data_IF_486798692884
#
_entry.id   IF_486798692884
#
_cell.length_a   1.000
_cell.length_b   1.000
_cell.length_c   1.000
_cell.angle_alpha   90.00
_cell.angle_beta   90.00
_cell.angle_gamma   90.00
#
_symmetry.space_group_name_H-M   'P 1'
#
loop_
_entity.id
_entity.type
_entity.pdbx_description
1 polymer ?
#
# COMPACT_ATOMS: atom_id res chain seq x y z
N UNK A 1 1.41 35.46 23.86
CA UNK A 1 2.70 34.79 23.31
C UNK A 1 1.90 34.56 21.82
N UNK A 2 1.96 35.72 20.90
CA UNK A 2 1.09 36.35 19.89
C UNK A 2 1.46 35.50 18.38
N UNK A 3 0.31 35.05 17.62
CA UNK A 3 0.94 34.05 16.62
C UNK A 3 1.55 35.25 15.60
N UNK A 4 2.71 34.72 15.28
CA UNK A 4 3.12 35.76 13.40
C UNK A 4 2.25 35.98 12.32
N UNK A 5 1.94 37.29 11.87
CA UNK A 5 0.80 37.50 10.60
C UNK A 5 1.94 37.49 9.44
N UNK A 6 1.90 36.28 8.85
CA UNK A 6 2.95 36.46 7.70
C UNK A 6 1.75 36.81 6.78
N UNK A 7 2.38 37.58 5.47
CA UNK A 7 1.50 37.98 4.50
C UNK A 7 1.45 36.81 3.14
N UNK A 8 -0.06 36.22 3.01
CA UNK A 8 -0.14 35.53 2.12
C UNK A 8 0.75 35.35 0.82
N UNK A 9 1.44 34.66 0.68
CA UNK A 9 2.24 34.93 -0.96
C UNK A 9 1.33 34.51 -1.88
N UNK A 10 0.37 35.12 -2.33
CA UNK A 10 -0.73 34.46 -3.67
C UNK A 10 0.43 34.74 -4.91
N UNK A 11 1.23 33.72 -5.58
CA UNK A 11 1.64 34.00 -6.46
C UNK A 11 3.35 33.58 -6.97
N UNK A 12 4.07 32.77 -5.79
CA UNK A 12 4.92 32.10 -6.47
C UNK A 12 4.77 30.74 -5.40
N UNK A 13 5.22 29.18 -6.42
CA UNK A 13 5.07 28.34 -6.18
C UNK A 13 5.85 27.43 -4.78
N UNK A 14 5.70 28.22 -3.93
CA UNK A 14 5.83 28.14 -2.72
C UNK A 14 5.03 29.20 -1.58
N UNK A 15 4.23 28.32 -1.19
CA UNK A 15 3.41 28.80 0.11
C UNK A 15 4.90 28.42 1.57
N UNK A 16 5.29 29.40 2.13
CA UNK A 16 6.18 29.70 2.78
C UNK A 16 5.75 28.54 4.08
N UNK A 17 4.75 27.60 3.87
CA UNK A 17 4.54 26.19 5.16
C UNK A 17 5.77 25.56 4.91
N UNK A 18 6.22 25.13 6.22
CA UNK A 18 7.29 23.70 6.33
C UNK A 18 6.10 22.56 6.68
N UNK A 19 5.96 21.56 5.86
CA UNK A 19 4.78 21.01 5.85
C UNK A 19 5.60 19.74 6.60
N UNK A 20 5.43 19.34 7.67
CA UNK A 20 5.87 18.11 8.98
C UNK A 20 4.94 17.30 8.70
N UNK A 21 5.71 15.68 8.15
CA UNK A 21 4.99 14.56 8.37
C UNK A 21 5.46 13.25 8.83
N UNK A 22 4.85 12.91 10.03
CA UNK A 22 5.58 11.62 10.18
C UNK A 22 5.16 10.45 9.34
N UNK A 23 6.22 9.63 9.45
CA UNK A 23 6.48 8.22 8.55
C UNK A 23 6.09 6.95 9.36
N UNK A 24 5.43 6.04 9.09
CA UNK A 24 5.65 4.89 9.99
C UNK A 24 5.55 3.87 8.86
N UNK A 25 6.43 2.64 9.40
CA UNK A 25 6.30 1.40 8.48
C UNK A 25 5.79 0.43 8.91
N UNK A 26 5.35 -0.59 8.25
CA UNK A 26 4.43 -1.85 8.83
C UNK A 26 4.78 -2.94 7.50
N UNK A 27 4.80 -4.28 8.06
CA UNK A 27 5.06 -5.20 7.33
C UNK A 27 3.62 -5.73 7.19
N UNK A 28 3.78 -6.30 6.08
CA UNK A 28 2.32 -6.48 5.11
C UNK A 28 2.17 -7.44 3.94
N UNK A 29 1.11 -8.48 3.95
CA UNK A 29 0.90 -9.84 3.07
C UNK A 29 0.82 -8.88 1.58
N UNK A 30 1.43 -9.51 0.78
CA UNK A 30 1.40 -9.53 -0.97
C UNK A 30 0.20 -10.49 -1.55
N UNK A 31 -1.03 -9.75 -1.53
CA UNK A 31 -2.45 -10.52 -2.24
C UNK A 31 -2.31 -10.70 -3.48
N UNK A 32 -1.82 -9.38 -4.26
CA UNK A 32 -1.52 -9.78 -5.92
C UNK A 32 -0.91 -8.42 -6.39
N UNK A 33 -0.81 -8.60 -7.85
CA UNK A 33 -0.31 -7.46 -8.80
C UNK A 33 -1.25 -6.50 -9.68
N UNK A 34 -1.29 -5.47 -9.64
CA UNK A 34 -1.73 -4.77 -10.56
C UNK A 34 -1.10 -3.87 -11.65
N UNK A 35 -1.31 -3.62 -12.93
CA UNK A 35 -0.53 -2.34 -13.60
C UNK A 35 -0.44 -3.69 -14.80
N UNK A 36 -0.02 -3.43 -16.08
CA UNK A 36 0.09 -3.74 -17.33
C UNK A 36 1.36 -3.67 -17.80
N UNK A 37 2.00 -2.30 -17.18
CA UNK A 37 3.12 -1.63 -17.45
C UNK A 37 4.48 -1.65 -16.40
N UNK A 38 5.53 -1.90 -16.24
CA UNK A 38 6.55 -1.97 -15.35
C UNK A 38 6.60 -0.29 -14.78
N UNK A 39 6.36 0.66 -15.30
CA UNK A 39 6.29 1.72 -14.54
C UNK A 39 4.60 1.57 -13.70
N UNK A 40 3.72 0.88 -14.16
CA UNK A 40 2.45 1.10 -13.06
C UNK A 40 2.23 -0.21 -12.40
N UNK A 41 2.91 -0.44 -12.06
CA UNK A 41 3.24 -2.30 -11.61
C UNK A 41 3.31 -1.70 -9.97
N UNK A 42 2.00 -2.28 -9.14
CA UNK A 42 2.12 -2.30 -7.97
C UNK A 42 1.31 -3.21 -7.20
N UNK A 43 1.15 -3.25 -5.62
CA UNK A 43 1.01 -4.25 -5.45
C UNK A 43 -0.23 -3.92 -4.67
N UNK A 44 -0.90 -4.83 -4.75
CA UNK A 44 -2.34 -5.46 -3.43
C UNK A 44 -1.78 -6.30 -2.42
N UNK A 45 -2.03 -4.95 -1.14
CA UNK A 45 -1.53 -5.11 0.00
C UNK A 45 -2.57 -5.90 1.33
N UNK A 46 -2.21 -6.78 2.30
CA UNK A 46 -3.09 -7.62 2.62
C UNK A 46 -2.57 -7.65 4.17
N UNK A 47 -3.57 -7.64 5.31
CA UNK A 47 -3.40 -7.84 6.68
C UNK A 47 -4.23 -9.19 6.97
N UNK A 48 -3.89 -10.14 8.22
CA UNK A 48 -4.57 -11.17 9.31
C UNK A 48 -5.63 -9.66 9.67
N UNK A 49 -6.74 -11.34 9.43
CA UNK A 49 -7.86 -10.25 10.49
C UNK A 49 -8.19 -11.71 11.57
N UNK A 50 -8.45 -10.88 12.79
CA UNK A 50 -8.61 -11.82 13.74
C UNK A 50 -9.54 -12.97 13.57
N UNK A 51 -9.88 -13.58 12.36
CA UNK A 51 -10.21 -14.72 12.05
C UNK A 51 -9.32 -15.88 11.10
N UNK A 52 -8.19 -15.15 10.79
CA UNK A 52 -6.98 -15.83 9.96
C UNK A 52 -6.69 -15.57 8.36
N UNK A 53 -8.13 -15.41 8.11
CA UNK A 53 -8.45 -14.65 6.93
C UNK A 53 -7.64 -13.45 6.82
N UNK A 54 -7.05 -13.03 5.36
CA UNK A 54 -6.21 -11.71 5.00
C UNK A 54 -7.27 -11.11 4.88
N UNK A 55 -6.97 -9.70 5.01
CA UNK A 55 -7.83 -8.53 4.01
C UNK A 55 -7.17 -7.57 3.37
N UNK A 56 -7.71 -6.96 2.17
CA UNK A 56 -6.89 -6.07 1.39
C UNK A 56 -7.17 -4.95 1.95
N UNK A 57 -5.81 -4.33 2.68
CA UNK A 57 -5.98 -3.18 3.00
C UNK A 57 -5.31 -2.01 2.64
N UNK A 58 -5.31 -2.02 1.21
CA UNK A 58 -5.03 -1.36 -0.10
C UNK A 58 -3.86 -1.25 -1.35
N UNK A 59 -3.62 -0.61 -1.72
CA UNK A 59 -2.83 -1.00 -3.12
C UNK A 59 -1.82 0.32 -2.69
N UNK A 60 -0.48 -0.44 -3.12
CA UNK A 60 1.17 0.68 -3.11
C UNK A 60 1.02 1.47 -4.20
N UNK A 61 2.54 2.39 -3.88
CA UNK A 61 2.80 3.01 -5.30
C UNK A 61 3.59 2.39 -6.37
N UNK A 62 3.45 2.80 -7.45
CA UNK A 62 4.15 2.19 -8.56
C UNK A 62 5.61 1.26 -7.72
N UNK A 63 6.13 0.31 -8.06
CA UNK A 63 7.22 -0.18 -7.39
C UNK A 63 8.28 0.07 -8.11
N UNK A 64 9.51 0.32 -7.48
CA UNK A 64 11.17 0.75 -7.75
C UNK A 64 11.65 -0.96 -9.34
N UNK A 65 12.41 -0.20 -9.70
CA UNK A 65 12.74 -1.46 -10.92
C UNK A 65 13.16 -3.05 -10.26
N UNK A 66 14.33 -1.82 -9.11
CA UNK A 66 15.01 -3.20 -8.05
C UNK A 66 13.93 -4.01 -7.64
N UNK A 67 12.65 -3.61 -6.76
CA UNK A 67 12.05 -4.28 -6.14
C UNK A 67 11.05 -5.56 -6.88
N UNK A 68 10.66 -4.66 -8.70
CA UNK A 68 9.87 -5.68 -8.78
C UNK A 68 11.04 -6.90 -9.65
N UNK A 69 12.06 -5.91 -10.24
CA UNK A 69 12.68 -7.64 -10.49
C UNK A 69 13.29 -9.11 -8.79
N UNK A 70 13.43 -8.18 -7.61
CA UNK A 70 13.16 -8.88 -6.86
C UNK A 70 12.38 -9.60 -6.57
N UNK A 71 10.76 -9.15 -6.62
CA UNK A 71 9.50 -9.93 -6.47
C UNK A 71 9.13 -11.11 -7.72
N UNK A 72 9.79 -10.59 -8.96
CA UNK A 72 8.85 -11.90 -10.09
C UNK A 72 9.56 -13.42 -9.65
N UNK A 73 10.94 -13.29 -8.99
CA UNK A 73 11.13 -15.15 -8.64
C UNK A 73 10.07 -15.46 -7.36
N UNK A 74 9.51 -14.48 -6.42
CA UNK A 74 8.79 -14.99 -5.27
C UNK A 74 7.23 -15.12 -5.49
N UNK A 75 6.65 -14.38 -6.66
CA UNK A 75 5.18 -14.14 -6.63
C UNK A 75 4.76 -15.00 -7.37
N UNK A 76 4.13 -16.04 -6.63
CA UNK A 76 3.32 -17.24 -7.64
C UNK A 76 1.88 -16.86 -7.77
N UNK A 77 1.34 -17.51 -8.51
CA UNK A 77 -0.42 -16.95 -9.16
C UNK A 77 -0.86 -18.13 -8.23
N UNK A 78 -2.06 -17.57 -8.06
CA UNK A 78 -3.19 -18.10 -7.35
C UNK A 78 -4.15 -18.24 -8.63
N UNK A 79 -4.65 -19.75 -8.05
CA UNK A 79 -5.83 -20.03 -8.96
C UNK A 79 -6.13 -20.38 -10.26
N UNK A 80 -4.74 -20.25 -10.83
CA UNK A 80 -3.91 -20.34 -11.96
C UNK A 80 -3.49 -19.24 -12.85
N UNK A 81 -3.67 -18.20 -12.12
CA UNK A 81 -3.52 -17.02 -12.59
C UNK A 81 -4.46 -16.39 -12.71
N UNK A 82 -5.89 -16.44 -12.35
CA UNK A 82 -7.18 -16.07 -12.78
C UNK A 82 -7.09 -14.31 -11.73
N UNK A 83 -7.73 -12.98 -12.64
CA UNK A 83 -7.93 -12.20 -12.25
C UNK A 83 -9.08 -11.77 -10.71
N UNK A 84 -8.65 -11.14 -9.82
CA UNK A 84 -9.78 -11.09 -8.67
C UNK A 84 -10.10 -9.30 -9.08
N UNK A 85 -11.00 -8.97 -8.23
CA UNK A 85 -11.60 -7.31 -7.99
C UNK A 85 -11.41 -7.11 -6.58
N UNK A 86 -10.81 -5.96 -6.26
CA UNK A 86 -11.44 -5.06 -5.31
C UNK A 86 -12.39 -4.05 -5.52
N UNK A 87 -13.27 -3.16 -4.52
CA UNK A 87 -14.03 -2.06 -4.48
C UNK A 87 -13.13 -1.18 -4.92
N UNK A 88 -12.98 -0.43 -5.51
CA UNK A 88 -12.36 1.12 -6.13
C UNK A 88 -12.38 2.11 -5.07
N UNK A 89 -12.75 1.61 -3.58
CA UNK A 89 -12.58 2.39 -2.31
C UNK A 89 -11.19 1.79 -1.80
N UNK A 90 -10.78 0.72 -2.26
CA UNK A 90 -9.44 -0.16 -2.11
C UNK A 90 -8.23 0.95 -2.51
N UNK A 91 -8.15 1.03 -3.80
CA UNK A 91 -6.75 1.64 -4.49
C UNK A 91 -7.35 3.34 -4.72
N UNK A 92 -8.54 3.78 -4.54
CA UNK A 92 -8.90 5.45 -4.97
C UNK A 92 -10.63 5.75 -3.61
N UNK A 93 -10.85 7.01 -4.28
CA UNK A 93 -11.68 7.85 -3.32
C UNK A 93 -13.01 6.87 -3.66
N UNK A 94 -14.43 7.51 -3.09
CA UNK A 94 -15.67 6.74 -3.24
C UNK A 94 -15.66 7.00 -4.53
N UNK A 95 -16.67 5.78 -5.45
CA UNK A 95 -17.12 5.93 -7.14
C UNK A 95 -15.82 6.04 -8.09
N UNK A 96 -14.78 4.81 -7.46
CA UNK A 96 -14.02 4.71 -8.25
C UNK A 96 -14.00 3.22 -8.56
N UNK A 97 -13.88 2.84 -10.32
CA UNK A 97 -14.37 1.43 -10.40
C UNK A 97 -13.59 0.59 -9.75
N UNK A 98 -14.00 -0.39 -9.69
CA UNK A 98 -13.34 -1.78 -9.13
C UNK A 98 -12.10 -1.95 -9.95
N UNK A 99 -10.67 -2.80 -9.27
CA UNK A 99 -9.43 -2.63 -9.63
C UNK A 99 -9.11 -4.02 -9.61
N UNK A 100 -8.97 -4.27 -10.93
CA UNK A 100 -8.33 -5.87 -11.27
C UNK A 100 -7.16 -5.77 -11.38
N UNK A 101 -7.25 -7.27 -10.43
CA UNK A 101 -5.44 -7.59 -10.22
C UNK A 101 -5.32 -8.74 -10.29
N UNK A 102 -3.80 -9.02 -11.10
CA UNK A 102 -3.39 -10.83 -10.54
C UNK A 102 -3.38 -11.17 -8.92
N UNK A 103 -4.31 -12.24 -8.82
CA UNK A 103 -3.55 -12.90 -7.36
C UNK A 103 -3.03 -13.66 -7.35
N UNK A 104 -2.21 -13.66 -6.48
CA UNK A 104 -1.21 -14.40 -5.79
C UNK A 104 -1.16 -15.04 -4.50
N UNK A 105 -0.53 -16.16 -4.55
CA UNK A 105 -0.27 -16.69 -3.27
C UNK A 105 0.16 -15.93 -2.34
N UNK A 106 -0.19 -15.58 -0.60
CA UNK A 106 0.05 -14.54 0.30
C UNK A 106 1.23 -15.30 0.70
N UNK A 107 2.19 -15.41 0.62
CA UNK A 107 3.54 -16.13 1.06
C UNK A 107 4.67 -14.77 0.97
N UNK A 108 4.37 -13.75 0.29
CA UNK A 108 5.55 -13.00 0.24
C UNK A 108 5.11 -11.65 1.00
N UNK A 109 5.94 -11.12 2.74
CA UNK A 109 5.50 -9.97 2.87
C UNK A 109 6.66 -8.91 2.88
N UNK A 110 5.69 -7.66 2.58
CA UNK A 110 7.24 -6.65 2.00
C UNK A 110 6.22 -5.57 3.54
N UNK A 111 7.50 -4.92 3.73
CA UNK A 111 7.68 -3.95 4.67
C UNK A 111 7.02 -2.66 3.44
N UNK A 112 6.24 -1.63 4.43
CA UNK A 112 5.33 -0.14 3.17
C UNK A 112 5.82 1.05 4.56
N UNK A 113 5.91 1.85 3.57
CA UNK A 113 5.93 3.36 4.62
C UNK A 113 5.28 4.10 4.23
N UNK A 114 3.59 3.68 5.23
CA UNK A 114 2.78 4.54 5.48
C UNK A 114 2.57 6.46 5.89
N UNK A 115 1.93 7.01 5.55
CA UNK A 115 1.58 7.91 6.57
C UNK A 115 0.91 7.56 7.89
N UNK A 116 -0.04 6.29 8.16
CA UNK A 116 -0.43 6.12 9.01
C UNK A 116 -0.12 4.96 10.13
N UNK A 117 -0.13 4.96 10.84
CA UNK A 117 0.35 3.46 11.92
C UNK A 117 -0.27 2.48 11.68
N UNK A 118 -1.18 2.47 11.45
CA UNK A 118 -2.28 1.31 10.85
C UNK A 118 -3.52 1.66 9.79
N UNK A 119 -3.97 1.12 9.15
CA UNK A 119 -5.28 0.96 8.18
C UNK A 119 -6.55 1.38 9.28
N UNK A 120 -6.36 2.38 9.79
CA UNK A 120 -7.72 2.95 10.30
C UNK A 120 -9.32 3.65 9.59
N UNK A 121 -8.85 3.63 8.20
CA UNK A 121 -9.97 4.26 7.37
C UNK A 121 -10.62 3.15 6.65
N UNK A 122 -11.44 2.81 7.20
CA UNK A 122 -12.41 0.95 7.11
C UNK A 122 -11.83 0.21 7.04
N UNK A 123 -10.30 0.18 7.42
CA UNK A 123 -9.78 -0.97 7.87
C UNK A 123 -9.02 -0.86 6.29
N UNK A 124 -8.47 0.44 6.09
CA UNK A 124 -7.57 0.44 4.62
C UNK A 124 -6.83 2.03 4.78
N UNK A 125 -5.59 1.68 4.17
CA UNK A 125 -4.69 3.15 3.78
C UNK A 125 -5.71 4.16 2.91
N UNK A 126 -5.83 5.35 3.58
CA UNK A 126 -6.18 6.40 2.79
C UNK A 126 -5.62 6.97 2.13
N UNK A 127 -4.13 6.86 1.62
CA UNK A 127 -2.65 7.38 0.57
C UNK A 127 -2.13 5.87 0.65
N UNK A 128 -2.21 5.45 -0.70
CA UNK A 128 -0.84 4.41 -1.19
C UNK A 128 0.17 4.70 -0.69
N UNK A 129 0.47 3.34 -0.09
CA UNK A 129 2.08 3.16 1.05
C UNK A 129 2.88 2.68 -0.18
N UNK A 130 4.50 3.42 0.13
CA UNK A 130 5.57 2.82 -0.64
C UNK A 130 6.26 1.47 -0.07
N UNK A 131 6.14 0.25 -1.01
CA UNK A 131 7.12 -0.72 -0.54
C UNK A 131 8.14 0.07 -0.30
N UNK A 132 9.05 -0.57 1.11
CA UNK A 132 10.35 -0.22 0.98
C UNK A 132 11.21 -1.42 1.09
N UNK A 133 10.95 -2.57 1.66
CA UNK A 133 11.77 -3.61 1.24
C UNK A 133 10.91 -4.94 1.26
N UNK A 134 11.14 -6.14 0.70
CA UNK A 134 10.72 -7.30 0.89
C UNK A 134 10.90 -8.24 2.23
N UNK A 135 10.90 -8.46 3.02
CA UNK A 135 10.86 -9.20 4.31
C UNK A 135 10.83 -10.92 4.37
N UNK A 136 12.52 -11.17 3.42
CA UNK A 136 12.35 -12.48 3.82
C UNK A 136 12.68 -13.66 4.71
N UNK A 137 12.50 -12.60 6.07
CA UNK A 137 12.61 -13.20 7.48
C UNK A 137 11.42 -12.96 8.04
N UNK A 138 10.40 -12.92 7.45
CA UNK A 138 9.38 -13.25 8.16
C UNK A 138 8.07 -13.61 7.22
N UNK A 139 7.36 -14.26 8.08
CA UNK A 139 5.60 -15.50 7.23
C UNK A 139 4.81 -14.37 7.50
N UNK A 140 3.86 -14.92 6.77
CA UNK A 140 2.45 -13.84 6.66
C UNK A 140 1.91 -14.36 8.05
N UNK A 141 1.94 -15.89 8.46
CA UNK A 141 1.40 -15.86 9.57
C UNK A 141 2.31 -15.40 11.14
N UNK A 142 3.13 -14.87 10.80
CA UNK A 142 3.48 -13.49 12.34
C UNK A 142 3.22 -12.39 11.81
N UNK A 143 2.16 -12.57 11.40
CA UNK A 143 2.16 -10.67 10.79
C UNK A 143 0.87 -10.49 11.86
N UNK A 144 0.63 -9.01 12.47
CA UNK A 144 -0.25 -8.78 13.57
C UNK A 144 -1.47 -8.58 12.82
N UNK A 145 -2.37 -9.54 13.54
CA UNK A 145 -3.80 -9.46 13.12
C UNK A 145 -4.71 -8.09 13.48
N UNK A 146 -5.07 -7.86 12.21
CA UNK A 146 -5.90 -6.34 12.43
C UNK A 146 -7.21 -6.57 12.77
N UNK A 147 -7.69 -5.83 14.13
CA UNK A 147 -8.98 -5.91 14.57
C UNK A 147 -10.26 -5.42 13.95
#
# INVERSE_FOLDING_TARGET
MSKPDWPDAAGRTASGWLKWRRRHTLDVAVLGVIGSSPATQALVLGLPRARGALRAVGVSLPLPAALRHQLVGLLHPQGGGGRSELPGTVGGLPGFPPISYLSVRPEVVVEIEADQAAPTEWHRFRHRPRVVRVREDLAVDELPGTS
#
